data_IF_064101234743
#
_entry.id   IF_064101234743
#
_cell.length_a   1.000
_cell.length_b   1.000
_cell.length_c   1.000
_cell.angle_alpha   90.00
_cell.angle_beta   90.00
_cell.angle_gamma   90.00
#
_symmetry.space_group_name_H-M   'P 1'
#
loop_
_entity.id
_entity.type
_entity.pdbx_description
1 polymer ?
#
# COMPACT_ATOMS: atom_id res chain seq x y z
N UNK A 1 -1.81 73.79 51.84
CA UNK A 1 0.04 73.13 51.85
C UNK A 1 -0.16 72.19 51.58
N UNK A 2 0.19 71.95 50.23
CA UNK A 2 1.63 71.74 49.24
C UNK A 2 2.78 71.20 50.02
N UNK A 3 3.43 69.93 49.62
CA UNK A 3 4.13 69.50 48.24
C UNK A 3 3.12 68.33 47.88
N UNK A 4 2.82 67.78 46.66
CA UNK A 4 4.11 68.09 44.99
C UNK A 4 5.28 66.99 45.65
N UNK A 5 5.49 65.75 45.47
CA UNK A 5 6.86 65.67 44.73
C UNK A 5 6.69 65.38 43.41
N UNK A 6 7.40 66.22 42.39
CA UNK A 6 8.02 65.62 40.80
C UNK A 6 8.24 63.96 41.14
N UNK A 7 7.65 63.51 40.38
CA UNK A 7 8.45 62.37 40.19
C UNK A 7 8.45 62.40 38.42
N UNK A 8 9.58 62.87 38.16
CA UNK A 8 9.91 63.14 36.42
C UNK A 8 9.42 61.80 35.53
N UNK A 9 9.31 62.77 34.45
CA UNK A 9 8.67 61.97 32.91
C UNK A 9 9.56 61.27 32.54
N UNK A 10 10.88 61.24 32.77
CA UNK A 10 11.90 60.31 32.60
C UNK A 10 12.16 58.92 32.77
N UNK A 11 11.91 58.76 34.17
CA UNK A 11 11.91 57.60 34.97
C UNK A 11 10.90 56.50 34.16
N UNK A 12 10.08 57.11 33.98
CA UNK A 12 8.45 56.59 33.52
C UNK A 12 8.81 55.81 31.95
N UNK A 13 9.49 57.09 31.27
CA UNK A 13 9.82 56.25 29.80
C UNK A 13 10.93 55.64 29.95
N UNK A 14 11.94 55.82 30.75
CA UNK A 14 13.14 54.68 31.25
C UNK A 14 12.13 53.05 31.52
N UNK A 15 11.44 53.02 32.40
CA UNK A 15 10.81 52.09 32.58
C UNK A 15 9.73 51.38 31.76
N UNK A 16 9.07 52.11 30.90
CA UNK A 16 8.40 51.88 29.75
C UNK A 16 9.15 51.08 28.62
N UNK A 17 10.30 52.16 27.97
CA UNK A 17 11.48 51.28 27.42
C UNK A 17 12.03 50.08 27.47
N UNK A 18 12.29 49.44 29.22
CA UNK A 18 13.05 48.71 29.82
C UNK A 18 12.10 47.33 29.87
N UNK A 19 10.71 47.72 29.89
CA UNK A 19 9.53 46.48 29.59
C UNK A 19 8.89 46.23 28.65
N UNK A 20 9.61 47.23 27.54
CA UNK A 20 9.21 47.06 25.91
C UNK A 20 10.66 46.37 25.43
N UNK A 21 11.61 46.28 26.12
CA UNK A 21 12.92 45.45 25.55
C UNK A 21 13.09 44.63 26.50
N UNK A 22 12.15 44.06 27.11
CA UNK A 22 12.28 42.36 27.91
C UNK A 22 11.14 41.58 27.61
N UNK A 23 10.12 42.04 26.53
CA UNK A 23 9.46 41.18 25.45
C UNK A 23 10.59 40.08 24.74
N UNK A 24 10.27 38.61 25.32
CA UNK A 24 10.89 37.83 24.39
C UNK A 24 10.12 37.53 23.14
N UNK A 25 10.66 38.28 22.22
CA UNK A 25 10.79 37.79 20.44
C UNK A 25 10.36 35.96 20.64
N UNK A 26 9.39 35.67 19.82
CA UNK A 26 9.15 34.33 19.38
C UNK A 26 9.02 33.01 20.34
N UNK A 27 7.95 33.02 21.07
CA UNK A 27 7.07 31.64 20.66
C UNK A 27 6.17 31.72 19.76
N UNK A 28 6.24 31.86 18.83
CA UNK A 28 4.65 31.38 17.44
C UNK A 28 4.57 30.36 18.21
N UNK A 29 3.04 29.57 18.77
CA UNK A 29 2.61 28.85 18.75
C UNK A 29 2.56 27.68 17.39
N UNK A 30 3.50 26.32 17.68
CA UNK A 30 3.83 25.94 16.60
C UNK A 30 2.13 25.10 16.07
N UNK A 31 1.29 25.76 15.71
CA UNK A 31 0.54 25.32 14.68
C UNK A 31 0.98 24.32 14.17
N UNK A 32 0.83 22.95 14.19
CA UNK A 32 1.64 21.72 12.86
C UNK A 32 0.79 21.85 11.79
N UNK A 33 0.16 22.99 11.51
CA UNK A 33 -0.67 23.50 10.14
C UNK A 33 -0.27 24.64 9.62
N UNK A 34 0.84 24.87 8.34
CA UNK A 34 1.19 25.38 7.61
C UNK A 34 3.00 25.12 7.24
N UNK A 35 3.08 24.23 7.16
CA UNK A 35 4.28 24.23 6.24
C UNK A 35 4.32 22.80 5.83
N UNK A 36 2.76 22.82 4.87
CA UNK A 36 3.10 21.26 4.07
C UNK A 36 2.24 21.85 2.64
N UNK A 37 2.82 22.81 1.92
CA UNK A 37 2.99 22.72 0.34
C UNK A 37 4.70 22.06 -0.14
N UNK A 38 5.25 21.36 0.55
CA UNK A 38 6.25 20.99 0.22
C UNK A 38 5.11 19.29 -0.63
N UNK A 39 5.79 19.06 -1.73
CA UNK A 39 5.39 17.90 -1.91
C UNK A 39 6.71 17.02 -1.18
N UNK A 40 5.40 15.80 -0.69
CA UNK A 40 5.92 14.93 0.78
C UNK A 40 6.85 14.58 -0.18
N UNK A 41 8.22 14.44 0.31
CA UNK A 41 9.43 13.85 -0.14
C UNK A 41 9.10 12.16 0.36
N UNK A 42 8.44 11.55 -0.64
CA UNK A 42 8.17 10.43 0.34
C UNK A 42 9.41 9.72 0.50
N UNK A 43 9.07 9.14 1.93
CA UNK A 43 10.50 8.61 2.73
C UNK A 43 10.89 7.75 1.90
N UNK A 44 11.97 8.04 1.76
CA UNK A 44 12.88 6.32 1.09
C UNK A 44 12.04 5.01 1.08
N UNK A 45 11.58 4.49 -0.36
CA UNK A 45 10.95 2.96 0.24
C UNK A 45 11.86 2.08 1.33
N UNK A 46 11.33 2.13 2.56
CA UNK A 46 12.21 1.07 3.44
C UNK A 46 12.15 -0.55 3.11
N UNK A 47 11.02 -0.76 2.08
CA UNK A 47 11.36 -2.14 1.75
C UNK A 47 11.67 -2.44 0.34
N UNK A 48 12.21 -3.45 -0.15
CA UNK A 48 12.40 -4.08 -1.66
C UNK A 48 11.63 -5.24 -1.56
N UNK A 49 10.77 -5.49 -2.82
CA UNK A 49 10.05 -6.81 -2.93
C UNK A 49 10.92 -7.44 -3.86
N UNK A 50 11.25 -8.73 -3.28
CA UNK A 50 12.01 -9.55 -4.03
C UNK A 50 11.92 -10.75 -5.26
N UNK A 51 9.97 -10.97 -4.45
CA UNK A 51 9.45 -11.92 -5.05
C UNK A 51 8.22 -11.84 -4.71
N UNK A 52 7.11 -12.20 -5.73
CA UNK A 52 6.16 -12.20 -5.54
C UNK A 52 5.40 -13.37 -6.03
N UNK A 53 4.75 -13.92 -4.65
CA UNK A 53 3.56 -14.97 -5.32
C UNK A 53 2.45 -15.30 -4.90
N UNK A 54 1.44 -15.08 -5.92
CA UNK A 54 -0.50 -14.94 -5.61
C UNK A 54 -1.15 -16.51 -5.72
N UNK A 55 -1.86 -16.35 -4.94
CA UNK A 55 -3.10 -17.72 -5.54
C UNK A 55 -4.18 -17.06 -5.54
N UNK A 56 -4.64 -16.82 -6.71
CA UNK A 56 -6.12 -16.41 -7.06
C UNK A 56 -7.39 -17.20 -7.37
N UNK A 57 -8.55 -17.23 -7.34
CA UNK A 57 -9.40 -17.49 -7.42
C UNK A 57 -10.68 -16.47 -8.19
N UNK A 58 -10.91 -16.89 -9.55
CA UNK A 58 -11.84 -15.70 -9.98
C UNK A 58 -13.65 -16.44 -10.22
N UNK A 59 -14.25 -15.52 -9.28
CA UNK A 59 -15.69 -15.83 -9.31
C UNK A 59 -16.32 -14.92 -10.03
N UNK A 60 -16.81 -15.13 -11.63
CA UNK A 60 -17.62 -14.33 -12.34
C UNK A 60 -19.00 -13.96 -11.90
N UNK A 61 -19.67 -14.98 -11.49
CA UNK A 61 -20.49 -15.06 -10.98
C UNK A 61 -21.20 -13.99 -9.96
N UNK A 62 -20.61 -13.19 -9.05
CA UNK A 62 -20.11 -12.81 -7.82
C UNK A 62 -18.98 -11.45 -8.55
N UNK A 63 -18.79 -11.63 -9.14
CA UNK A 63 -17.75 -10.43 -9.71
C UNK A 63 -16.79 -10.19 -8.84
N UNK A 64 -15.86 -11.36 -8.26
CA UNK A 64 -15.40 -11.43 -6.67
C UNK A 64 -14.06 -12.00 -7.23
N UNK A 65 -13.01 -11.57 -7.24
CA UNK A 65 -10.91 -12.24 -7.36
C UNK A 65 -11.25 -12.12 -5.83
N UNK A 66 -10.92 -13.80 -5.27
CA UNK A 66 -9.99 -13.86 -4.16
C UNK A 66 -8.81 -13.96 -4.57
N UNK A 67 -7.79 -13.43 -3.31
CA UNK A 67 -6.57 -13.33 -3.71
C UNK A 67 -5.96 -13.87 -1.80
N UNK A 68 -5.09 -14.72 -2.46
CA UNK A 68 -3.56 -14.65 -0.91
C UNK A 68 -2.50 -13.86 -2.15
N UNK A 69 -1.93 -13.00 -1.67
CA UNK A 69 -0.83 -12.17 -2.06
C UNK A 69 0.36 -12.85 -1.19
N UNK A 70 1.47 -13.31 -1.41
CA UNK A 70 2.49 -13.86 -0.37
C UNK A 70 3.54 -12.72 -1.23
N UNK A 71 4.52 -11.69 -0.13
CA UNK A 71 5.87 -10.63 -0.45
C UNK A 71 6.73 -11.34 0.23
N UNK A 72 7.79 -11.50 -1.01
CA UNK A 72 9.05 -11.57 -0.32
C UNK A 72 9.89 -9.92 0.06
N UNK A 73 9.97 -9.75 1.17
CA UNK A 73 10.50 -8.49 1.27
C UNK A 73 12.10 -8.32 2.10
N UNK A 74 12.59 -7.34 1.57
CA UNK A 74 13.60 -7.21 1.86
C UNK A 74 14.06 -5.95 2.26
N UNK A 75 14.39 -5.53 3.79
CA UNK A 75 14.81 -4.35 3.88
C UNK A 75 15.69 -3.60 3.54
N UNK A 76 15.34 -2.56 3.27
CA UNK A 76 17.03 -1.44 3.27
C UNK A 76 17.18 -0.58 4.44
N UNK A 77 16.11 -0.87 5.50
CA UNK A 77 16.63 0.10 6.41
C UNK A 77 17.82 -0.20 7.23
N UNK A 78 18.76 0.79 7.97
CA UNK A 78 20.00 0.13 8.98
C UNK A 78 19.47 -0.26 10.20
N UNK A 79 18.28 0.37 10.52
CA UNK A 79 17.35 0.09 11.85
C UNK A 79 16.22 -1.00 11.95
N UNK A 80 15.80 -1.40 12.81
CA UNK A 80 14.98 -2.61 12.94
C UNK A 80 13.57 -1.74 12.48
N UNK A 81 12.59 -2.71 11.26
CA UNK A 81 11.43 -2.41 11.26
C UNK A 81 10.12 -3.11 11.95
N UNK A 82 10.18 -2.20 12.92
CA UNK A 82 8.83 -3.10 13.78
C UNK A 82 7.37 -2.86 12.90
N UNK A 83 6.96 -2.44 11.95
CA UNK A 83 6.14 -1.80 11.15
C UNK A 83 5.64 -2.14 9.53
N UNK A 84 5.17 -2.58 9.38
CA UNK A 84 4.60 -2.18 7.69
C UNK A 84 3.51 -1.26 7.41
N UNK A 85 3.54 -0.49 6.24
CA UNK A 85 2.27 -0.02 5.36
C UNK A 85 2.27 -0.40 4.34
N UNK A 86 1.03 -1.46 4.10
CA UNK A 86 0.78 -1.50 2.47
C UNK A 86 0.22 -0.50 1.95
N UNK A 87 0.05 -0.53 0.62
CA UNK A 87 -0.65 0.44 -0.06
C UNK A 87 -1.31 -0.53 -1.36
N UNK A 88 -3.06 -0.52 -1.31
CA UNK A 88 -3.72 -1.35 -2.11
C UNK A 88 -3.94 -0.10 -3.37
N UNK A 89 -3.73 -0.09 -4.92
CA UNK A 89 -3.97 1.35 -5.65
C UNK A 89 -5.23 0.96 -5.81
N UNK A 90 -5.10 2.51 -5.99
CA UNK A 90 -6.41 2.64 -6.56
C UNK A 90 -6.94 2.46 -8.42
N UNK A 91 -8.15 1.79 -8.81
CA UNK A 91 -8.95 1.87 -7.57
C UNK A 91 -9.44 0.74 -6.93
N UNK A 92 -8.39 -0.49 -7.07
CA UNK A 92 -8.61 -1.61 -6.38
C UNK A 92 -9.05 -1.42 -5.18
N UNK A 93 -8.17 -0.25 -3.87
CA UNK A 93 -8.67 0.00 -2.48
C UNK A 93 -10.13 0.30 -2.23
N UNK A 94 -10.93 1.09 -2.78
CA UNK A 94 -11.87 1.10 -2.52
C UNK A 94 -12.96 -0.09 -2.58
N UNK A 95 -12.84 -1.31 -3.40
CA UNK A 95 -13.16 -2.33 -3.58
C UNK A 95 -12.67 -3.43 -2.78
N UNK A 96 -11.82 -3.37 -2.22
CA UNK A 96 -10.85 -4.53 -1.20
C UNK A 96 -11.84 -4.48 0.13
N UNK A 97 -11.93 -6.29 0.35
CA UNK A 97 -11.92 -6.39 2.04
C UNK A 97 -10.67 -7.12 2.22
N UNK A 98 -10.15 -6.61 3.20
CA UNK A 98 -8.93 -7.52 3.62
C UNK A 98 -9.16 -8.55 4.93
N UNK A 99 -9.14 -9.63 4.83
CA UNK A 99 -9.62 -10.76 6.09
C UNK A 99 -8.62 -10.65 6.62
N UNK A 100 -6.88 -10.89 6.65
CA UNK A 100 -6.18 -11.34 7.21
C UNK A 100 -4.36 -10.89 6.50
N UNK A 101 -3.86 -10.75 7.62
CA UNK A 101 -2.23 -10.25 7.49
C UNK A 101 -1.52 -11.23 8.41
N UNK A 102 -0.41 -12.34 7.68
CA UNK A 102 0.46 -12.92 8.80
C UNK A 102 1.70 -13.38 7.98
N UNK A 103 2.71 -13.35 9.01
CA UNK A 103 4.20 -14.05 8.37
C UNK A 103 4.24 -15.24 9.13
N UNK A 104 5.52 -15.73 8.62
CA UNK A 104 5.82 -16.87 9.52
C UNK A 104 5.53 -17.07 10.80
N UNK A 105 5.57 -16.28 11.83
CA UNK A 105 4.96 -15.99 13.02
C UNK A 105 3.52 -16.24 13.26
N UNK A 106 2.63 -16.17 12.48
CA UNK A 106 1.13 -16.07 12.74
C UNK A 106 0.73 -14.72 12.21
N UNK A 107 -0.91 -14.62 12.49
CA UNK A 107 -1.30 -13.89 12.78
C UNK A 107 -1.06 -12.55 12.98
N UNK A 108 -1.00 -11.61 12.06
CA UNK A 108 -0.18 -9.86 12.43
C UNK A 108 -2.01 -9.17 13.14
N UNK A 109 -1.27 -8.34 13.75
CA UNK A 109 -2.38 -7.10 13.89
C UNK A 109 -2.81 -6.54 12.80
N UNK A 110 -3.89 -5.82 12.16
CA UNK A 110 -3.71 -4.78 11.58
C UNK A 110 -5.14 -3.76 11.53
N UNK A 111 -4.43 -2.68 11.19
CA UNK A 111 -5.63 -1.88 10.77
C UNK A 111 -5.85 -1.22 9.57
N UNK A 112 -6.76 -0.66 9.02
CA UNK A 112 -6.78 0.24 8.15
C UNK A 112 -7.08 1.97 8.35
N UNK A 113 -5.96 2.22 7.86
CA UNK A 113 -5.28 3.85 8.14
C UNK A 113 -6.01 4.47 6.61
N UNK A 114 -7.08 5.55 7.03
CA UNK A 114 -7.49 5.84 6.07
C UNK A 114 -6.74 7.43 5.42
N UNK A 115 -6.98 7.28 3.82
CA UNK A 115 -6.39 8.63 3.54
C UNK A 115 -7.47 8.94 2.72
N UNK A 116 -6.96 10.27 1.91
CA UNK A 116 -8.72 11.14 1.45
C UNK A 116 -9.45 9.97 0.56
N UNK A 117 -8.68 9.41 -0.62
CA UNK A 117 -9.19 8.30 -1.41
C UNK A 117 -9.11 7.37 -1.10
N UNK A 118 -8.52 6.64 -0.31
CA UNK A 118 -7.41 5.44 -0.14
C UNK A 118 -7.73 4.97 0.97
N UNK A 119 -6.85 3.45 1.38
CA UNK A 119 -5.83 3.20 2.52
C UNK A 119 -5.18 2.37 2.80
N UNK A 120 -4.47 2.70 3.83
CA UNK A 120 -2.82 2.08 4.05
C UNK A 120 -3.62 0.51 4.94
N UNK A 121 -3.02 -0.39 4.09
CA UNK A 121 -2.95 -1.79 5.96
C UNK A 121 -1.73 -1.18 6.19
N UNK A 122 -2.09 -1.30 7.50
CA UNK A 122 -0.90 -1.00 8.50
C UNK A 122 -1.17 -2.30 9.51
N UNK A 123 0.52 -3.19 9.59
CA UNK A 123 0.58 -4.43 10.46
C UNK A 123 2.05 -3.90 11.58
N UNK A 124 1.79 -4.47 12.39
CA UNK A 124 3.24 -4.56 13.61
C UNK A 124 3.49 -5.88 13.70
N UNK A 125 4.85 -5.93 13.23
CA UNK A 125 5.49 -7.55 13.56
C UNK A 125 5.62 -7.65 14.88
N UNK A 126 5.48 -9.00 15.23
CA UNK A 126 5.67 -9.60 16.51
C UNK A 126 7.10 -9.33 16.72
N UNK A 127 8.04 -9.70 15.30
CA UNK A 127 9.19 -9.68 15.76
C UNK A 127 9.96 -8.17 14.39
N UNK A 128 10.43 -7.19 15.09
CA UNK A 128 10.72 -6.51 13.87
C UNK A 128 11.40 -7.31 12.57
N UNK A 129 11.36 -6.85 11.57
CA UNK A 129 12.25 -7.00 10.55
C UNK A 129 13.59 -6.40 10.71
N UNK A 130 14.62 -7.43 11.07
CA UNK A 130 16.06 -7.04 11.03
C UNK A 130 16.26 -5.66 10.10
N UNK A 131 17.68 -5.12 10.28
CA UNK A 131 18.37 -4.22 9.82
C UNK A 131 18.66 -4.92 8.58
N UNK A 132 18.16 -4.47 7.03
CA UNK A 132 18.83 -5.42 5.82
C UNK A 132 17.84 -6.89 5.55
N UNK A 133 17.25 -7.26 6.75
CA UNK A 133 16.78 -8.65 6.53
C UNK A 133 15.70 -8.76 6.18
N UNK A 134 15.10 -10.02 5.62
CA UNK A 134 14.08 -10.26 4.82
C UNK A 134 12.73 -10.95 5.82
N UNK A 135 12.02 -10.74 5.15
CA UNK A 135 10.59 -11.75 5.54
C UNK A 135 9.73 -11.64 4.19
N UNK A 136 9.01 -12.78 4.65
CA UNK A 136 7.43 -13.20 3.78
C UNK A 136 6.77 -12.54 4.40
N UNK A 137 5.82 -12.23 3.93
CA UNK A 137 4.26 -10.92 4.69
C UNK A 137 3.17 -11.52 3.43
N UNK A 138 1.97 -12.11 4.14
CA UNK A 138 1.04 -13.02 3.59
C UNK A 138 0.42 -11.80 3.40
N UNK A 139 -0.76 -11.66 2.72
CA UNK A 139 -2.17 -10.41 2.75
C UNK A 139 -3.28 -11.16 2.01
N UNK A 140 -4.67 -11.77 2.57
CA UNK A 140 -5.76 -12.21 2.09
C UNK A 140 -6.96 -11.13 2.15
N UNK A 141 -7.24 -10.97 1.02
CA UNK A 141 -8.17 -10.29 0.26
C UNK A 141 -9.06 -10.87 -0.96
N UNK A 142 -10.30 -9.85 -0.89
CA UNK A 142 -11.33 -10.21 -1.95
C UNK A 142 -11.31 -8.93 -2.51
N UNK A 143 -11.55 -9.00 -3.80
CA UNK A 143 -11.73 -8.03 -5.07
C UNK A 143 -12.95 -7.56 -5.49
N UNK A 144 -13.83 -6.73 -5.25
CA UNK A 144 -14.83 -6.71 -5.98
C UNK A 144 -15.44 -5.67 -6.98
N UNK A 145 -15.85 -6.55 -8.19
CA UNK A 145 -15.47 -5.94 -9.93
C UNK A 145 -17.25 -5.07 -9.93
N UNK A 146 -18.09 -5.36 -8.88
CA UNK A 146 -19.16 -4.90 -9.61
C UNK A 146 -19.39 -3.61 -9.54
N UNK A 147 -20.00 -3.32 -11.03
CA UNK A 147 -20.00 -2.06 -11.80
C UNK A 147 -18.75 -1.19 -12.25
N UNK A 148 -17.53 -1.97 -12.03
CA UNK A 148 -16.32 -2.04 -12.49
C UNK A 148 -15.68 -2.33 -13.95
N UNK A 149 -15.81 -1.03 -14.89
CA UNK A 149 -15.75 -1.53 -16.26
C UNK A 149 -15.15 -0.33 -16.56
N UNK A 150 -13.73 -0.59 -16.28
CA UNK A 150 -12.58 0.51 -16.81
C UNK A 150 -11.51 -0.46 -17.68
N UNK A 151 -11.35 0.22 -18.89
CA UNK A 151 -10.45 -0.50 -19.89
C UNK A 151 -9.02 -0.30 -19.48
N UNK A 152 -8.50 -1.54 -19.93
CA UNK A 152 -6.74 -1.80 -20.06
C UNK A 152 -6.18 -1.53 -18.36
N UNK A 153 -7.61 -1.80 -17.50
CA UNK A 153 -7.35 -1.42 -15.69
C UNK A 153 -6.03 -2.80 -15.12
N UNK A 154 -5.32 -2.69 -14.66
CA UNK A 154 -4.65 -4.24 -14.16
C UNK A 154 -5.07 -5.16 -13.95
N UNK A 155 -6.22 -5.21 -13.55
CA UNK A 155 -7.38 -6.35 -12.99
C UNK A 155 -8.74 -5.86 -13.63
N UNK A 156 -9.30 -6.88 -14.36
CA UNK A 156 -10.55 -7.00 -15.02
C UNK A 156 -11.38 -8.55 -14.34
N UNK A 157 -12.50 -8.01 -14.63
CA UNK A 157 -13.33 -9.85 -14.09
C UNK A 157 -14.62 -9.09 -14.59
N UNK A 158 -15.14 -10.01 -15.48
CA UNK A 158 -16.41 -9.72 -15.69
C UNK A 158 -17.49 -11.09 -16.03
N UNK A 159 -18.92 -11.12 -15.90
CA UNK A 159 -19.13 -12.32 -16.28
C UNK A 159 -18.71 -13.15 -17.36
N UNK A 160 -18.44 -12.83 -18.40
CA UNK A 160 -17.68 -13.26 -19.86
C UNK A 160 -16.15 -13.20 -19.55
N UNK A 161 -15.17 -12.47 -19.26
CA UNK A 161 -13.83 -12.58 -19.50
C UNK A 161 -13.11 -12.18 -18.02
N UNK A 162 -11.94 -11.59 -18.16
CA UNK A 162 -11.02 -11.78 -17.10
C UNK A 162 -9.58 -12.03 -17.06
N UNK A 163 -8.92 -10.77 -16.80
CA UNK A 163 -7.17 -10.65 -17.38
C UNK A 163 -6.55 -9.93 -15.97
N UNK A 164 -5.40 -9.86 -15.57
CA UNK A 164 -4.29 -10.17 -14.49
C UNK A 164 -3.22 -9.40 -15.00
N UNK A 165 -2.27 -8.17 -14.64
CA UNK A 165 -1.26 -7.87 -15.48
C UNK A 165 -1.00 -8.03 -13.95
N UNK A 166 0.83 -8.10 -14.25
CA UNK A 166 2.05 -8.63 -13.31
C UNK A 166 2.20 -8.07 -11.91
N UNK A 167 1.92 -6.75 -11.65
CA UNK A 167 1.22 -5.63 -10.70
C UNK A 167 -0.10 -4.96 -10.70
N UNK A 168 -0.34 -3.78 -9.89
CA UNK A 168 -1.05 -2.53 -9.70
C UNK A 168 -2.62 -2.96 -9.11
N UNK A 169 -3.15 -4.09 -9.22
CA UNK A 169 -3.72 -4.74 -8.04
C UNK A 169 -4.54 -5.57 -6.72
N UNK A 170 -3.03 -5.62 -6.10
CA UNK A 170 -2.62 -6.48 -4.82
C UNK A 170 -1.87 -5.33 -4.43
N UNK A 171 -1.74 -5.68 -2.71
CA UNK A 171 -0.86 -4.72 -1.80
C UNK A 171 0.57 -4.94 -2.13
N UNK A 172 1.36 -3.25 -1.71
CA UNK A 172 2.66 -3.51 -1.85
C UNK A 172 2.67 -2.69 -0.79
N UNK A 173 4.43 -2.72 -0.21
CA UNK A 173 4.67 -1.29 0.09
C UNK A 173 4.21 -0.28 0.05
N UNK A 174 4.25 0.81 0.99
CA UNK A 174 3.99 1.86 0.46
C UNK A 174 5.04 2.87 0.07
N UNK A 175 4.76 3.81 -0.95
CA UNK A 175 6.32 4.49 -1.83
C UNK A 175 6.52 3.25 -2.46
N UNK A 176 6.01 2.18 -2.68
CA UNK A 176 6.73 1.69 -4.69
C UNK A 176 5.48 2.07 -5.46
N UNK A 177 5.87 2.95 -6.13
CA UNK A 177 4.97 2.70 -7.78
C UNK A 177 4.72 2.09 -8.46
N UNK A 178 3.80 1.38 -8.53
CA UNK A 178 3.52 -0.34 -9.70
C UNK A 178 4.39 -0.13 -10.77
N UNK A 179 3.73 1.19 -11.76
CA UNK A 179 4.71 1.24 -12.84
C UNK A 179 5.99 1.70 -13.13
N UNK A 180 6.79 1.37 -11.85
CA UNK A 180 8.47 1.66 -11.62
C UNK A 180 8.94 0.57 -11.07
N UNK A 181 8.26 -0.33 -11.08
CA UNK A 181 8.60 -1.47 -9.92
C UNK A 181 8.77 -2.85 -11.16
N UNK A 182 10.22 -3.44 -11.30
CA UNK A 182 10.35 -5.17 -12.10
C UNK A 182 10.28 -5.53 -10.70
N UNK A 183 9.70 -6.81 -11.29
CA UNK A 183 9.77 -8.09 -10.47
C UNK A 183 10.69 -9.00 -10.93
N UNK A 184 11.55 -9.18 -10.24
CA UNK A 184 12.49 -10.14 -10.55
C UNK A 184 11.81 -11.85 -10.76
N UNK A 185 10.97 -12.09 -9.90
CA UNK A 185 10.51 -13.70 -9.97
C UNK A 185 9.00 -13.18 -9.54
N UNK A 186 7.80 -13.86 -9.78
CA UNK A 186 6.67 -13.97 -9.80
C UNK A 186 6.06 -15.15 -10.47
N UNK A 187 5.14 -15.67 -9.20
CA UNK A 187 4.32 -17.29 -9.28
C UNK A 187 2.84 -16.87 -9.30
N UNK A 188 2.08 -16.84 -10.21
CA UNK A 188 0.49 -17.15 -10.09
C UNK A 188 -0.08 -18.25 -9.91
N UNK A 189 -0.41 -18.89 -8.85
CA UNK A 189 -1.39 -20.19 -9.00
C UNK A 189 -2.98 -19.06 -9.03
N UNK A 190 -3.45 -20.04 -10.19
CA UNK A 190 -4.97 -19.32 -10.80
C UNK A 190 -5.69 -20.52 -10.71
N UNK A 191 -7.02 -20.10 -10.48
CA UNK A 191 -8.23 -21.15 -10.31
C UNK A 191 -9.52 -20.09 -11.35
N UNK A 192 -9.52 -21.01 -12.32
CA UNK A 192 -10.89 -20.71 -13.46
C UNK A 192 -11.61 -21.34 -13.17
N UNK A 193 -13.01 -20.98 -13.18
CA UNK A 193 -14.16 -21.95 -13.68
C UNK A 193 -13.49 -22.71 -14.65
N UNK A 194 -14.06 -23.63 -14.73
CA UNK A 194 -13.92 -24.89 -15.63
C UNK A 194 -14.44 -24.46 -17.53
N UNK A 195 -15.25 -24.24 -17.31
CA UNK A 195 -15.93 -23.51 -18.49
C UNK A 195 -15.01 -22.91 -19.60
N UNK A 196 -14.49 -22.21 -19.03
CA UNK A 196 -13.62 -20.80 -19.41
C UNK A 196 -12.02 -21.47 -19.75
N UNK A 197 -11.72 -20.45 -20.99
CA UNK A 197 -10.30 -20.53 -21.86
C UNK A 197 -9.56 -19.62 -21.09
N UNK A 198 -8.42 -20.45 -21.03
CA UNK A 198 -7.05 -19.62 -20.49
C UNK A 198 -6.09 -19.30 -21.73
N UNK A 199 -6.03 -18.11 -22.10
CA UNK A 199 -5.16 -17.48 -23.05
C UNK A 199 -4.18 -16.79 -22.23
N UNK A 200 -2.93 -17.36 -21.93
CA UNK A 200 -1.42 -17.06 -21.11
C UNK A 200 -0.70 -16.29 -22.10
N UNK A 201 -0.06 -15.46 -21.56
CA UNK A 201 1.30 -14.80 -21.89
C UNK A 201 2.63 -14.88 -21.84
N UNK A 202 2.96 -15.67 -20.02
CA UNK A 202 3.79 -15.88 -20.32
C UNK A 202 3.92 -17.60 -19.57
N UNK A 203 5.34 -18.33 -18.99
CA UNK A 203 4.98 -19.84 -19.03
C UNK A 203 3.79 -19.99 -17.61
N UNK A 204 2.93 -21.19 -18.73
CA UNK A 204 1.90 -21.50 -18.16
C UNK A 204 1.90 -23.30 -18.28
N UNK A 205 1.95 -23.61 -17.24
CA UNK A 205 1.43 -24.79 -16.49
C UNK A 205 0.34 -25.14 -15.84
N UNK A 206 -0.65 -26.16 -16.74
CA UNK A 206 -1.82 -26.53 -16.04
C UNK A 206 -1.64 -27.60 -15.31
N UNK A 207 -1.77 -27.59 -13.77
CA UNK A 207 -1.89 -28.56 -12.89
C UNK A 207 -3.21 -29.54 -12.58
N UNK A 208 -4.39 -29.18 -12.89
CA UNK A 208 -5.33 -30.03 -12.01
C UNK A 208 -6.71 -29.32 -13.33
N UNK A 209 -7.39 -29.80 -13.43
CA UNK A 209 -9.24 -29.47 -13.78
C UNK A 209 -10.20 -30.13 -12.99
N UNK A 210 -10.72 -29.82 -11.74
CA UNK A 210 -11.62 -30.00 -11.01
C UNK A 210 -12.97 -30.28 -11.64
N UNK A 211 -14.27 -30.30 -10.74
CA UNK A 211 -15.36 -30.30 -10.78
C UNK A 211 -15.78 -28.98 -11.37
N UNK A 212 -15.52 -27.91 -10.45
CA UNK A 212 -15.70 -26.43 -10.64
C UNK A 212 -14.38 -25.65 -11.48
N UNK A 213 -13.35 -25.87 -11.22
CA UNK A 213 -12.32 -25.63 -11.18
C UNK A 213 -11.34 -26.02 -12.66
N UNK A 214 -10.58 -25.19 -12.98
CA UNK A 214 -8.96 -25.56 -13.55
C UNK A 214 -8.17 -24.64 -12.87
N UNK A 215 -6.93 -25.21 -12.12
CA UNK A 215 -6.16 -25.12 -11.75
C UNK A 215 -5.07 -24.97 -12.69
N UNK A 216 -4.18 -23.10 -12.49
CA UNK A 216 -2.84 -23.21 -13.74
C UNK A 216 -1.74 -22.85 -12.71
N UNK A 217 -0.82 -22.48 -13.54
CA UNK A 217 0.53 -22.09 -12.52
C UNK A 217 1.17 -21.24 -13.89
N UNK A 218 0.79 -19.93 -13.31
CA UNK A 218 1.89 -18.72 -14.51
C UNK A 218 3.53 -18.37 -14.15
N UNK A 219 4.04 -18.66 -14.42
CA UNK A 219 5.36 -17.89 -14.29
C UNK A 219 6.02 -17.05 -15.18
N UNK A 220 6.51 -15.41 -14.12
CA UNK A 220 7.27 -14.97 -15.06
C UNK A 220 8.81 -14.20 -14.45
N UNK A 221 9.81 -14.42 -15.07
CA UNK A 221 10.88 -13.56 -14.51
C UNK A 221 11.23 -12.26 -15.02
N UNK A 222 11.82 -11.17 -14.46
CA UNK A 222 12.26 -9.85 -14.97
C UNK A 222 11.16 -9.26 -15.87
N UNK A 223 9.75 -9.55 -15.17
CA UNK A 223 8.55 -8.98 -15.45
C UNK A 223 8.24 -7.31 -15.31
N UNK A 224 7.87 -6.55 -16.03
CA UNK A 224 8.04 -5.57 -16.01
C UNK A 224 6.03 -5.55 -15.39
N UNK A 225 5.73 -4.73 -13.96
CA UNK A 225 4.40 -4.33 -13.27
C UNK A 225 3.00 -4.26 -14.66
N UNK A 226 3.39 -4.08 -15.46
CA UNK A 226 2.07 -3.62 -16.57
C UNK A 226 2.25 -4.46 -17.63
N UNK A 227 3.20 -5.75 -17.68
CA UNK A 227 2.98 -6.93 -18.68
C UNK A 227 1.48 -8.01 -18.36
N UNK A 228 0.61 -8.03 -19.18
CA UNK A 228 -0.53 -8.86 -19.12
C UNK A 228 -0.15 -10.41 -18.47
N UNK A 229 -0.37 -10.88 -17.73
CA UNK A 229 0.15 -12.15 -17.80
C UNK A 229 -1.00 -13.21 -18.57
N UNK A 230 -1.91 -13.01 -18.02
CA UNK A 230 -3.11 -14.14 -18.94
C UNK A 230 -4.13 -13.06 -19.33
N UNK A 231 -5.62 -13.60 -20.06
CA UNK A 231 -6.32 -13.41 -20.21
C UNK A 231 -7.46 -14.69 -20.65
N UNK A 232 -8.65 -14.48 -20.01
CA UNK A 232 -9.45 -15.83 -19.65
C UNK A 232 -10.94 -15.43 -20.30
N UNK A 233 -11.44 -15.89 -20.90
CA UNK A 233 -13.14 -15.60 -20.96
C UNK A 233 -13.84 -17.34 -21.07
N UNK A 234 -15.70 -16.49 -21.17
CA UNK A 234 -15.95 -18.12 -20.83
C UNK A 234 -16.01 -18.52 -22.51
N UNK A 235 -16.80 -19.68 -22.51
CA UNK A 235 -17.33 -20.56 -24.03
C UNK A 235 -18.88 -20.49 -23.93
#
# INVERSE_FOLDING_TARGET
MLLAFLVSDTTLRLALLLLLASMPFTRLPHHPAMLATGRQTAAPVQLHVEAVELDVRLEPTTYTLAAKAMLGLRSRSLKPLPAIRLLLPAPFAARARIYAVWDHSGFLPWYRARLENDFLIVTTFTQPIRPLGQRWLVVRFDLNFTGFDVPDAPAQLTPHAASLHAAGWYPLPAGVEPSQFQLNKLRLGLRLPRAWRLRSYTESKHLHTGTEFAEYELRAKAVSANTLLFSAYAQ
#
